data_IF_287048796482
#
_entry.id   IF_287048796482
#
_cell.length_a   1.000
_cell.length_b   1.000
_cell.length_c   1.000
_cell.angle_alpha   90.00
_cell.angle_beta   90.00
_cell.angle_gamma   90.00
#
_symmetry.space_group_name_H-M   'P 1'
#
loop_
_entity.id
_entity.type
_entity.pdbx_description
1 polymer ?
#
# COMPACT_ATOMS: atom_id res chain seq x y z
N UNK A 1 -26.76 -23.25 -16.35
CA UNK A 1 -26.38 -22.13 -15.10
C UNK A 1 -26.11 -22.84 -14.61
N UNK A 2 -24.58 -22.17 -13.29
CA UNK A 2 -23.89 -22.74 -12.28
C UNK A 2 -24.65 -22.60 -11.44
N UNK A 3 -24.51 -24.03 -10.39
CA UNK A 3 -25.21 -24.29 -9.42
C UNK A 3 -24.17 -23.17 -8.40
N UNK A 4 -24.93 -23.74 -6.81
CA UNK A 4 -24.71 -22.45 -5.61
C UNK A 4 -23.15 -23.42 -5.25
N UNK A 5 -23.25 -24.42 -5.07
CA UNK A 5 -21.99 -25.67 -4.87
C UNK A 5 -20.68 -25.57 -6.30
N UNK A 6 -21.10 -25.84 -7.39
CA UNK A 6 -20.46 -25.38 -8.57
C UNK A 6 -19.92 -23.91 -8.57
N UNK A 7 -20.38 -22.83 -7.89
CA UNK A 7 -19.70 -21.44 -7.71
C UNK A 7 -18.78 -21.52 -6.63
N UNK A 8 -19.29 -22.29 -5.29
CA UNK A 8 -18.57 -22.11 -4.08
C UNK A 8 -17.07 -22.79 -4.13
N UNK A 9 -17.10 -23.83 -5.29
CA UNK A 9 -16.07 -24.45 -5.60
C UNK A 9 -15.27 -23.62 -6.28
N UNK A 10 -15.13 -22.77 -7.02
CA UNK A 10 -14.85 -22.18 -7.26
C UNK A 10 -14.01 -21.31 -7.08
N UNK A 11 -12.71 -21.49 -6.91
CA UNK A 11 -11.28 -20.56 -6.22
C UNK A 11 -10.52 -19.95 -7.25
N UNK A 12 -10.44 -18.89 -8.19
CA UNK A 12 -9.45 -18.22 -9.34
C UNK A 12 -8.53 -17.71 -8.46
N UNK A 13 -7.71 -18.28 -8.64
CA UNK A 13 -6.53 -18.15 -8.23
C UNK A 13 -4.56 -18.60 -8.80
N UNK A 14 -4.39 -17.41 -9.07
CA UNK A 14 -2.40 -16.98 -9.71
C UNK A 14 -1.67 -17.79 -8.92
N UNK A 15 -0.48 -18.85 -9.04
CA UNK A 15 0.77 -18.96 -8.31
C UNK A 15 1.82 -17.92 -9.15
N UNK A 16 3.03 -17.90 -8.27
CA UNK A 16 3.93 -17.43 -8.97
C UNK A 16 4.82 -18.17 -8.07
N UNK A 17 5.60 -18.62 -8.71
CA UNK A 17 6.82 -19.22 -8.72
C UNK A 17 8.21 -18.61 -8.59
N UNK A 18 9.03 -17.85 -7.45
CA UNK A 18 10.35 -17.45 -7.29
C UNK A 18 11.28 -17.76 -6.30
N UNK A 19 12.25 -18.06 -6.96
CA UNK A 19 13.41 -18.76 -6.25
C UNK A 19 12.61 -19.89 -5.20
N UNK A 20 11.95 -20.58 -6.11
CA UNK A 20 11.89 -22.10 -5.18
C UNK A 20 10.36 -21.90 -4.53
N UNK A 21 10.16 -20.22 -4.06
CA UNK A 21 9.02 -20.01 -2.79
C UNK A 21 7.92 -19.57 -4.03
N UNK A 22 6.65 -20.55 -3.70
CA UNK A 22 5.39 -20.11 -4.33
C UNK A 22 4.57 -19.19 -3.51
N UNK A 23 3.88 -18.20 -4.30
CA UNK A 23 3.07 -17.16 -3.73
C UNK A 23 2.01 -17.68 -4.37
N UNK A 24 0.80 -17.62 -3.37
CA UNK A 24 -0.97 -17.60 -4.61
C UNK A 24 -1.88 -16.39 -3.74
N UNK A 25 -2.11 -15.85 -5.00
CA UNK A 25 -3.16 -14.66 -4.77
C UNK A 25 -4.36 -15.43 -5.82
N UNK A 26 -5.80 -14.87 -4.96
CA UNK A 26 -6.88 -15.58 -5.75
C UNK A 26 -7.15 -13.81 -6.60
N UNK A 27 -7.88 -14.11 -7.74
CA UNK A 27 -7.90 -13.86 -9.09
C UNK A 27 -9.44 -14.01 -9.39
N UNK A 28 -10.36 -13.33 -8.13
CA UNK A 28 -11.61 -13.15 -8.62
C UNK A 28 -12.41 -12.64 -10.14
N UNK A 29 -11.61 -11.71 -10.64
CA UNK A 29 -12.14 -11.15 -11.27
C UNK A 29 -10.62 -10.91 -12.24
N UNK A 30 -11.24 -10.12 -13.73
CA UNK A 30 -10.02 -9.92 -14.37
C UNK A 30 -8.97 -9.02 -14.17
N UNK A 31 -9.33 -7.79 -13.72
CA UNK A 31 -8.75 -6.68 -12.91
C UNK A 31 -7.63 -7.57 -11.96
N UNK A 32 -8.33 -8.43 -10.66
CA UNK A 32 -7.19 -8.81 -10.05
C UNK A 32 -6.11 -9.49 -10.28
N UNK A 33 -6.34 -10.50 -11.60
CA UNK A 33 -5.96 -11.35 -12.34
C UNK A 33 -4.44 -10.05 -13.32
N UNK A 34 -5.09 -9.31 -13.88
CA UNK A 34 -4.11 -8.13 -14.53
C UNK A 34 -3.12 -7.91 -13.28
N UNK A 35 -2.90 -7.30 -12.07
CA UNK A 35 -2.39 -6.78 -11.13
C UNK A 35 -1.27 -7.87 -10.60
N UNK A 36 -1.62 -9.15 -10.80
CA UNK A 36 -1.10 -10.47 -10.56
C UNK A 36 0.26 -10.55 -11.76
N UNK A 37 -0.58 -10.66 -13.17
CA UNK A 37 0.46 -10.50 -13.50
C UNK A 37 1.36 -9.24 -14.31
N UNK A 38 1.03 -8.52 -13.69
CA UNK A 38 1.97 -7.32 -13.89
C UNK A 38 2.66 -6.41 -12.59
N UNK A 39 2.70 -7.52 -11.25
CA UNK A 39 3.59 -7.97 -10.66
C UNK A 39 4.86 -6.91 -9.97
N UNK A 40 5.84 -7.49 -10.92
CA UNK A 40 6.94 -7.49 -11.47
C UNK A 40 7.59 -6.37 -12.63
N UNK A 41 6.58 -5.98 -13.31
CA UNK A 41 6.54 -4.85 -14.46
C UNK A 41 6.17 -3.23 -13.95
N UNK A 42 4.67 -3.32 -13.15
CA UNK A 42 3.94 -2.51 -13.03
C UNK A 42 5.19 -1.25 -12.07
N UNK A 43 5.23 -1.89 -10.86
CA UNK A 43 6.19 -1.45 -9.58
C UNK A 43 7.60 -2.11 -9.37
N UNK A 44 8.78 -1.89 -10.43
CA UNK A 44 10.27 -3.09 -10.33
C UNK A 44 10.65 -2.62 -9.14
N UNK A 45 11.12 -1.37 -8.94
CA UNK A 45 11.42 -0.74 -7.84
C UNK A 45 10.90 -1.22 -6.60
N UNK A 46 9.42 -1.22 -6.29
CA UNK A 46 8.91 -1.93 -5.02
C UNK A 46 9.44 -2.95 -4.79
N UNK A 47 9.16 -3.80 -5.37
CA UNK A 47 10.10 -5.33 -5.64
C UNK A 47 11.04 -5.83 -5.08
N UNK A 48 12.16 -4.03 -6.38
CA UNK A 48 13.78 -4.55 -5.53
C UNK A 48 13.86 -3.81 -4.12
N UNK A 49 13.25 -3.27 -3.71
CA UNK A 49 13.31 -2.59 -2.36
C UNK A 49 12.78 -3.61 -1.32
N UNK A 50 11.86 -4.19 -1.41
CA UNK A 50 11.47 -5.63 -0.70
C UNK A 50 12.50 -7.19 -0.51
N UNK A 51 13.63 -6.53 -1.59
CA UNK A 51 14.47 -8.29 -1.97
C UNK A 51 15.58 -7.97 -0.74
N UNK A 52 15.72 -6.10 -0.41
CA UNK A 52 16.61 -6.01 0.45
C UNK A 52 16.17 -6.30 2.17
N UNK A 53 14.37 -6.52 2.32
CA UNK A 53 14.24 -6.72 3.56
C UNK A 53 14.75 -7.97 4.69
N UNK A 54 15.55 -8.15 5.95
CA UNK A 54 15.89 -8.87 6.33
C UNK A 54 14.58 -9.31 7.14
N UNK A 55 14.66 -11.04 7.34
CA UNK A 55 13.53 -12.06 8.29
C UNK A 55 13.00 -11.27 9.39
N UNK A 56 13.86 -10.66 9.89
CA UNK A 56 12.99 -9.57 11.61
C UNK A 56 12.50 -8.28 11.57
N UNK A 57 13.10 -7.55 9.79
CA UNK A 57 12.00 -6.37 9.92
C UNK A 57 10.54 -6.31 10.09
N UNK A 58 10.35 -5.06 10.39
CA UNK A 58 8.55 -5.10 10.67
C UNK A 58 8.60 -3.89 9.14
N UNK A 59 7.16 -4.23 7.96
CA UNK A 59 7.02 -3.85 7.60
C UNK A 59 5.47 -3.09 7.59
N UNK A 60 5.54 -1.89 7.20
CA UNK A 60 3.88 -1.52 7.05
C UNK A 60 3.66 -0.91 5.90
N UNK A 61 2.77 -1.54 5.39
CA UNK A 61 2.31 -1.23 3.80
C UNK A 61 1.26 -0.84 3.83
N UNK A 62 0.70 0.48 3.54
CA UNK A 62 -0.40 1.92 3.70
C UNK A 62 -0.91 1.88 2.59
N UNK A 63 -1.74 1.66 2.21
CA UNK A 63 -2.81 1.34 0.87
C UNK A 63 -2.41 0.14 0.19
N UNK A 64 -2.60 -0.89 1.04
CA UNK A 64 -2.14 -2.36 1.22
C UNK A 64 -3.00 -2.69 -0.69
N UNK A 65 -4.29 -2.37 -0.60
CA UNK A 65 -5.16 -3.01 -1.90
C UNK A 65 -5.54 -4.41 -1.76
N UNK A 66 -5.79 -4.85 -2.30
CA UNK A 66 -5.43 -6.70 -2.45
C UNK A 66 -4.20 -7.00 -1.93
N UNK A 67 -3.24 -6.81 -1.40
CA UNK A 67 -2.09 -7.29 -0.57
C UNK A 67 -0.85 -8.16 -1.62
N UNK A 68 -0.43 -6.97 -2.97
CA UNK A 68 0.56 -8.06 -3.44
C UNK A 68 1.77 -7.52 -3.06
N UNK A 69 1.86 -6.70 -2.78
CA UNK A 69 3.30 -5.98 -1.45
C UNK A 69 3.59 -7.10 -0.25
N UNK A 70 2.17 -6.88 0.38
CA UNK A 70 1.96 -7.53 1.95
C UNK A 70 2.28 -8.91 1.56
N UNK A 71 1.94 -9.74 0.49
CA UNK A 71 2.16 -11.19 0.78
C UNK A 71 3.76 -10.94 0.29
N UNK A 72 3.66 -10.86 -0.99
CA UNK A 72 5.18 -10.62 -1.52
C UNK A 72 6.21 -10.84 -0.24
N UNK A 73 5.89 -9.50 0.40
CA UNK A 73 7.20 -9.40 1.45
C UNK A 73 6.91 -10.40 2.60
N UNK A 74 6.07 -10.85 2.87
CA UNK A 74 5.45 -11.81 4.06
C UNK A 74 6.45 -13.38 3.73
N UNK A 75 5.75 -13.50 2.43
CA UNK A 75 6.20 -14.94 2.11
C UNK A 75 7.30 -14.99 1.52
N UNK A 76 8.42 -13.93 0.50
CA UNK A 76 9.90 -14.20 0.34
C UNK A 76 10.85 -13.67 1.15
N UNK A 77 10.56 -12.77 2.18
CA UNK A 77 11.62 -12.11 2.91
C UNK A 77 11.37 -12.40 4.53
N UNK A 78 10.11 -13.26 5.11
CA UNK A 78 10.10 -13.78 5.98
C UNK A 78 9.39 -12.38 7.24
N UNK A 79 9.25 -11.32 6.71
CA UNK A 79 9.00 -10.19 7.66
C UNK A 79 7.79 -10.18 8.32
N UNK A 80 7.80 -9.43 9.19
CA UNK A 80 6.37 -9.22 10.14
C UNK A 80 5.83 -8.11 9.13
N UNK A 81 4.52 -8.14 8.77
CA UNK A 81 3.53 -7.18 7.97
C UNK A 81 2.52 -6.66 8.62
N UNK A 82 2.34 -5.31 8.83
CA UNK A 82 1.11 -4.48 9.40
C UNK A 82 0.28 -3.80 8.21
N UNK A 83 -0.50 -4.27 7.59
CA UNK A 83 -1.11 -3.83 6.19
C UNK A 83 -2.75 -2.91 6.35
N UNK A 84 -2.60 -1.82 6.01
CA UNK A 84 -3.69 -0.99 6.25
C UNK A 84 -4.32 -0.54 4.67
N UNK A 85 -5.71 -0.87 4.96
CA UNK A 85 -6.36 -0.85 3.29
C UNK A 85 -8.11 -0.66 4.14
N UNK A 86 -8.12 0.74 3.78
CA UNK A 86 -9.47 0.98 3.79
C UNK A 86 -10.97 0.64 2.92
N UNK A 87 -10.64 0.19 2.23
CA UNK A 87 -11.77 0.04 0.79
C UNK A 87 -12.39 -1.72 1.17
N UNK A 88 -13.52 -1.97 1.53
CA UNK A 88 -13.79 -3.67 2.42
C UNK A 88 -13.65 -4.35 1.50
N UNK A 89 -14.03 -4.27 -0.19
CA UNK A 89 -13.39 -5.30 -1.06
C UNK A 89 -12.22 -5.91 -0.86
N UNK A 90 -11.48 -4.87 -0.97
CA UNK A 90 -9.61 -5.08 -1.03
C UNK A 90 -9.22 -5.43 -0.20
N UNK A 91 -9.89 -5.08 1.10
CA UNK A 91 -9.66 -6.05 2.49
C UNK A 91 -10.29 -7.03 2.83
N UNK A 92 -11.03 -7.29 2.21
CA UNK A 92 -11.30 -8.82 2.28
C UNK A 92 -10.57 -9.87 1.38
N UNK A 93 -9.95 -9.49 -0.07
CA UNK A 93 -9.48 -9.99 -1.12
C UNK A 93 -8.03 -10.47 -0.35
N UNK A 94 -7.40 -8.97 0.45
CA UNK A 94 -6.20 -8.81 1.26
C UNK A 94 -5.99 -10.34 2.03
N UNK A 95 -7.03 -10.20 2.71
CA UNK A 95 -6.41 -11.09 3.96
C UNK A 95 -7.22 -12.76 3.44
N UNK A 96 -8.23 -12.49 2.47
CA UNK A 96 -8.15 -13.84 1.46
C UNK A 96 -6.59 -14.54 0.72
N UNK A 97 -5.48 -13.15 0.55
CA UNK A 97 -4.29 -13.95 0.03
C UNK A 97 -3.64 -14.13 1.48
N UNK A 98 -3.66 -13.42 1.66
CA UNK A 98 -2.70 -13.87 3.60
C UNK A 98 -3.12 -14.90 4.44
N UNK A 99 -4.29 -15.57 4.29
CA UNK A 99 -5.05 -17.04 4.32
C UNK A 99 -4.49 -18.32 3.10
N UNK A 100 -4.77 -17.75 2.22
CA UNK A 100 -3.71 -18.72 0.80
C UNK A 100 -2.33 -19.46 1.14
N UNK A 101 -1.72 -18.26 2.01
CA UNK A 101 0.06 -18.31 2.03
C UNK A 101 0.26 -18.52 3.45
N UNK A 102 -0.96 -18.97 4.04
CA UNK A 102 -0.41 -19.41 5.68
C UNK A 102 0.41 -18.13 6.24
N UNK A 103 0.15 -17.39 5.88
CA UNK A 103 0.52 -15.76 6.43
C UNK A 103 -0.28 -15.36 7.64
N UNK A 104 -1.36 -15.91 8.43
CA UNK A 104 -1.70 -15.29 9.61
C UNK A 104 -0.56 -15.22 10.97
N UNK A 105 0.23 -15.77 10.81
CA UNK A 105 1.23 -15.47 11.95
C UNK A 105 2.21 -14.19 12.05
N UNK A 106 2.35 -13.88 10.69
CA UNK A 106 3.44 -13.14 10.09
C UNK A 106 2.94 -11.74 9.36
N UNK A 107 1.73 -11.59 9.09
CA UNK A 107 0.71 -10.67 8.95
C UNK A 107 -0.44 -10.15 9.71
N UNK A 108 -0.22 -8.93 9.72
CA UNK A 108 -2.11 -7.92 10.31
C UNK A 108 -2.20 -6.85 9.25
N UNK A 109 -3.45 -7.45 8.55
CA UNK A 109 -4.45 -6.65 7.97
C UNK A 109 -5.15 -5.75 8.94
N UNK A 110 -5.74 -4.29 8.63
CA UNK A 110 -6.66 -3.79 9.25
C UNK A 110 -7.17 -2.82 8.02
N UNK A 111 -8.80 -2.51 8.45
CA UNK A 111 -9.56 -1.84 7.35
C UNK A 111 -9.76 -0.76 8.03
N UNK A 112 -8.67 0.11 7.83
CA UNK A 112 -9.04 1.25 8.15
C UNK A 112 -7.65 1.88 7.00
N UNK A 113 -7.89 3.75 7.30
CA UNK A 113 -6.91 4.34 6.36
C UNK A 113 -6.01 4.87 7.37
N UNK A 114 -4.64 5.39 6.82
CA UNK A 114 -3.73 5.86 7.78
C UNK A 114 -4.12 7.22 7.11
N UNK A 115 -3.68 8.27 8.37
CA UNK A 115 -3.77 10.13 8.23
C UNK A 115 -3.18 10.85 9.08
N UNK A 116 -3.07 11.93 9.23
CA UNK A 116 -2.48 12.83 9.80
C UNK A 116 -3.69 13.12 10.99
N UNK A 117 -5.26 12.43 11.06
CA UNK A 117 -5.91 12.50 11.98
C UNK A 117 -6.63 11.61 12.15
N UNK A 118 -6.92 11.32 13.50
CA UNK A 118 -8.05 9.37 13.85
C UNK A 118 -9.47 9.90 13.98
N UNK A 119 -10.05 9.00 14.06
CA UNK A 119 -11.30 8.92 14.00
C UNK A 119 -12.25 8.65 12.71
N UNK A 120 -13.45 9.17 13.10
CA UNK A 120 -14.85 8.29 11.55
C UNK A 120 -14.69 9.17 10.81
N UNK A 121 -14.15 8.16 9.51
CA UNK A 121 -14.22 9.29 8.22
C UNK A 121 -15.05 8.65 7.56
N UNK A 122 -15.35 8.97 5.72
CA UNK A 122 -15.70 8.41 4.42
C UNK A 122 -14.70 8.13 3.87
N UNK A 123 -14.59 7.10 2.84
CA UNK A 123 -13.90 6.26 1.99
C UNK A 123 -14.91 6.90 0.59
N UNK A 124 -13.93 7.96 -0.30
CA UNK A 124 -14.71 7.82 -1.59
C UNK A 124 -14.35 6.93 -2.54
N UNK A 125 -15.19 6.51 -3.27
CA UNK A 125 -14.81 4.92 -4.23
C UNK A 125 -14.71 6.05 -5.39
N UNK A 126 -13.71 6.09 -6.54
CA UNK A 126 -13.71 6.45 -7.74
C UNK A 126 -14.27 5.48 -8.41
N UNK A 127 -13.87 4.01 -8.43
CA UNK A 127 -14.72 3.35 -9.27
C UNK A 127 -15.28 1.65 -8.30
N UNK A 128 -16.00 0.70 -8.57
CA UNK A 128 -16.63 -0.58 -7.64
C UNK A 128 -15.74 -1.61 -8.19
N UNK A 129 -14.49 -1.83 -8.88
CA UNK A 129 -13.68 -2.44 -9.33
C UNK A 129 -13.37 -3.26 -8.01
N UNK A 130 -13.11 -4.58 -7.66
CA UNK A 130 -12.27 -5.33 -7.20
C UNK A 130 -11.10 -5.07 -7.35
N UNK A 131 -10.28 -4.71 -6.81
CA UNK A 131 -8.70 -4.16 -7.10
C UNK A 131 -8.49 -2.82 -7.23
N UNK A 132 -9.96 -2.50 -7.22
CA UNK A 132 -9.54 -0.53 -7.98
C UNK A 132 -8.71 0.46 -6.81
N UNK A 133 -8.69 1.51 -7.47
CA UNK A 133 -7.66 2.37 -6.76
C UNK A 133 -7.75 3.81 -6.79
N UNK A 134 -7.01 5.08 -6.73
CA UNK A 134 -7.61 6.16 -6.48
C UNK A 134 -8.72 6.48 -6.08
N UNK A 135 -8.70 6.11 -4.48
CA UNK A 135 -10.09 6.36 -3.60
C UNK A 135 -9.53 7.58 -2.69
N UNK A 136 -10.57 8.59 -2.00
CA UNK A 136 -10.01 9.46 -1.48
C UNK A 136 -11.08 9.15 0.31
N UNK A 137 -9.78 9.15 0.99
CA UNK A 137 -10.13 9.33 2.37
C UNK A 137 -10.60 10.63 3.02
N UNK A 138 -11.79 10.92 3.39
CA UNK A 138 -12.51 11.65 3.90
C UNK A 138 -12.60 13.28 3.44
N UNK A 139 -11.84 13.35 1.65
CA UNK A 139 -12.09 14.82 0.98
C UNK A 139 -12.40 13.51 -0.21
N UNK A 140 -13.33 14.81 -0.98
CA UNK A 140 -14.22 14.62 -2.54
C UNK A 140 -13.16 15.13 -3.51
N UNK A 141 -11.87 14.54 -3.88
CA UNK A 141 -10.95 14.68 -4.72
C UNK A 141 -10.10 13.44 -5.03
N UNK A 142 -9.75 13.74 -6.27
CA UNK A 142 -9.17 12.95 -7.11
C UNK A 142 -7.40 12.91 -6.77
N UNK A 143 -6.75 12.09 -7.04
CA UNK A 143 -5.04 11.74 -6.42
C UNK A 143 -4.24 13.15 -7.66
N UNK A 144 -5.12 13.76 -7.85
CA UNK A 144 -4.55 15.08 -8.42
C UNK A 144 -5.30 16.16 -7.56
N UNK A 145 -5.81 16.13 -6.24
CA UNK A 145 -6.70 16.93 -6.03
C UNK A 145 -7.77 17.97 -5.98
N UNK A 146 -8.15 16.99 -7.57
CA UNK A 146 -9.22 17.71 -8.31
C UNK A 146 -11.13 17.45 -7.80
N UNK A 147 -11.94 18.27 -7.53
CA UNK A 147 -13.46 17.93 -7.44
C UNK A 147 -13.36 16.62 -8.24
N UNK A 148 -13.86 15.58 -7.23
CA UNK A 148 -14.40 14.23 -7.73
C UNK A 148 -16.07 13.85 -7.70
N UNK A 149 -16.49 13.57 -8.45
CA UNK A 149 -17.95 12.80 -8.18
C UNK A 149 -17.91 11.16 -7.74
N UNK A 150 -17.49 10.63 -6.26
CA UNK A 150 -17.41 9.88 -6.38
C UNK A 150 -18.40 8.77 -6.75
N UNK A 151 -17.94 7.54 -7.27
CA UNK A 151 -19.16 6.05 -7.50
C UNK A 151 -19.84 5.62 -6.48
N UNK A 152 -19.27 5.57 -5.10
CA UNK A 152 -20.03 5.38 -3.89
C UNK A 152 -18.93 5.80 -2.87
N UNK A 153 -19.61 6.45 -1.59
CA UNK A 153 -19.01 6.58 -0.29
C UNK A 153 -19.47 5.50 0.61
N UNK A 154 -18.40 4.77 1.26
CA UNK A 154 -18.19 4.09 2.75
C UNK A 154 -18.31 5.15 3.29
N UNK A 155 -18.59 4.29 4.87
CA UNK A 155 -17.87 4.79 6.03
C UNK A 155 -16.63 3.86 6.41
N UNK A 156 -15.95 4.54 7.08
CA UNK A 156 -14.65 4.59 7.32
C UNK A 156 -13.57 4.72 8.21
N UNK A 157 -12.58 4.42 9.06
CA UNK A 157 -12.02 4.79 10.55
C UNK A 157 -10.19 4.90 9.56
N UNK A 158 -10.33 6.30 10.29
CA UNK A 158 -8.67 6.98 10.03
C UNK A 158 -8.21 6.87 10.99
N UNK A 159 -6.50 6.23 11.03
CA UNK A 159 -6.08 6.60 12.45
C UNK A 159 -4.66 7.23 11.78
N UNK A 160 -3.95 7.69 13.06
CA UNK A 160 -2.43 8.25 13.09
C UNK A 160 -1.59 6.57 13.04
N UNK A 161 -0.37 6.61 12.30
CA UNK A 161 0.51 5.95 12.41
C UNK A 161 1.26 5.54 14.06
N UNK A 162 1.80 7.36 14.08
CA UNK A 162 2.44 7.20 15.25
C UNK A 162 0.96 6.90 16.67
N UNK A 163 -0.07 6.88 16.87
CA UNK A 163 -0.75 6.61 18.01
C UNK A 163 -0.99 4.83 17.33
N UNK A 164 -1.24 4.31 16.63
CA UNK A 164 -1.04 2.91 16.62
C UNK A 164 0.37 2.37 16.73
N UNK A 165 1.77 2.75 16.92
CA UNK A 165 2.91 2.58 17.83
C UNK A 165 3.11 2.68 19.16
N UNK A 166 2.60 4.00 19.34
CA UNK A 166 2.70 4.31 20.51
C UNK A 166 1.70 3.08 21.67
N UNK A 167 0.29 2.69 21.05
CA UNK A 167 -0.44 2.18 21.55
C UNK A 167 0.50 0.39 21.44
N UNK A 168 1.72 0.21 20.68
CA UNK A 168 1.91 -1.28 20.79
C UNK A 168 1.31 -1.87 19.69
N UNK A 169 -0.09 -1.47 18.77
CA UNK A 169 -0.80 -2.13 17.60
C UNK A 169 0.70 -2.77 17.03
N UNK A 170 0.90 -1.67 16.46
CA UNK A 170 2.36 -1.77 15.66
C UNK A 170 3.46 -1.66 15.73
N UNK A 171 4.36 -2.44 15.79
CA UNK A 171 6.13 -2.93 16.67
C UNK A 171 6.34 -1.28 15.75
N UNK A 172 7.32 -0.79 16.65
CA UNK A 172 8.37 0.62 15.54
C UNK A 172 8.88 -0.47 14.18
N UNK A 173 8.55 0.32 13.10
CA UNK A 173 8.49 -0.07 11.64
C UNK A 173 10.28 -0.35 11.62
N UNK A 174 10.54 -0.99 10.63
CA UNK A 174 11.62 -0.93 9.70
C UNK A 174 11.57 -0.49 8.30
N UNK A 175 10.80 -0.29 7.51
CA UNK A 175 10.74 -0.25 6.53
C UNK A 175 8.60 0.35 6.63
N UNK A 176 8.48 1.34 5.53
CA UNK A 176 7.04 1.87 5.51
C UNK A 176 6.90 2.18 4.08
N UNK A 177 5.98 1.39 3.27
CA UNK A 177 5.77 1.92 2.06
C UNK A 177 4.00 2.65 1.94
N UNK A 178 3.56 3.88 1.20
CA UNK A 178 3.20 4.87 1.55
C UNK A 178 2.44 5.21 -0.19
N UNK A 179 1.51 4.58 -0.34
CA UNK A 179 0.45 4.51 -1.36
C UNK A 179 -0.87 4.63 -1.40
N UNK A 180 -1.32 5.61 -1.79
CA UNK A 180 -2.99 6.26 -1.06
C UNK A 180 -3.19 7.23 -1.90
N UNK A 181 -2.88 7.15 -3.28
CA UNK A 181 -3.17 7.90 -4.30
C UNK A 181 -3.36 9.79 -4.28
N UNK A 182 -2.14 10.17 -3.73
CA UNK A 182 -2.13 11.51 -3.94
C UNK A 182 -2.46 12.11 -2.25
N UNK A 183 -2.68 11.15 -0.74
CA UNK A 183 -2.83 11.52 0.43
C UNK A 183 -1.23 11.47 0.84
N UNK A 184 -0.30 10.70 0.58
CA UNK A 184 0.94 10.74 1.10
C UNK A 184 1.06 11.47 2.24
N UNK A 185 1.44 12.75 1.98
CA UNK A 185 1.55 13.86 2.87
C UNK A 185 1.22 14.05 4.39
N UNK A 186 -0.40 13.64 4.14
CA UNK A 186 -1.24 13.28 5.58
C UNK A 186 -0.71 11.92 6.19
N UNK A 187 -0.55 10.86 5.58
CA UNK A 187 -0.33 10.06 6.13
C UNK A 187 1.20 9.93 6.87
N UNK A 188 2.03 11.19 6.16
CA UNK A 188 3.38 11.36 6.29
C UNK A 188 3.19 12.36 8.04
N UNK A 189 2.47 13.47 7.82
CA UNK A 189 2.25 14.13 8.97
C UNK A 189 1.14 13.47 10.06
N UNK A 190 0.86 12.52 10.14
CA UNK A 190 0.46 11.09 11.00
C UNK A 190 1.38 10.04 11.22
N UNK A 191 2.88 10.60 10.95
CA UNK A 191 3.67 9.42 11.44
C UNK A 191 5.01 10.26 11.92
N UNK A 192 4.70 11.15 12.12
CA UNK A 192 5.76 12.10 12.40
C UNK A 192 6.83 11.57 13.40
N UNK A 193 6.75 10.87 14.90
CA UNK A 193 7.33 10.03 15.98
C UNK A 193 7.92 9.06 15.41
N UNK A 194 7.18 8.45 14.31
CA UNK A 194 8.24 6.77 13.94
C UNK A 194 8.88 7.51 12.57
N UNK A 195 8.88 8.51 12.18
CA UNK A 195 10.05 9.07 10.98
C UNK A 195 11.27 9.67 11.89
N UNK A 196 10.53 10.23 13.00
CA UNK A 196 12.06 10.84 14.03
C UNK A 196 12.95 9.41 14.59
N UNK A 197 11.92 8.49 14.84
CA UNK A 197 12.71 7.25 15.22
C UNK A 197 13.98 6.19 14.54
N UNK A 198 14.83 5.74 15.60
CA UNK A 198 16.03 5.08 15.29
C UNK A 198 15.69 3.55 14.26
N UNK A 199 14.54 3.59 14.49
CA UNK A 199 14.31 1.82 13.92
C UNK A 199 14.07 1.92 12.28
N UNK A 200 13.77 3.05 12.16
CA UNK A 200 12.70 3.33 10.80
C UNK A 200 14.00 3.46 9.62
N UNK A 201 14.40 2.37 9.01
CA UNK A 201 15.44 2.77 7.90
C UNK A 201 15.74 2.88 6.51
N UNK A 202 14.40 2.51 5.89
CA UNK A 202 13.59 3.04 4.58
C UNK A 202 12.32 3.25 4.38
N UNK A 203 11.79 4.27 3.28
CA UNK A 203 10.32 4.17 2.95
C UNK A 203 10.44 4.51 1.51
N UNK A 204 9.13 3.37 0.84
CA UNK A 204 8.78 3.74 -0.22
C UNK A 204 7.47 4.53 -0.46
N UNK A 205 7.51 5.86 -1.43
CA UNK A 205 6.13 6.64 -1.18
C UNK A 205 6.01 6.86 -2.77
N UNK A 206 4.75 6.76 -3.37
CA UNK A 206 4.26 7.41 -4.18
C UNK A 206 4.31 8.72 -4.36
N UNK A 207 4.67 9.26 -5.35
CA UNK A 207 4.74 10.76 -4.80
C UNK A 207 4.82 11.59 -6.62
N UNK A 208 3.90 12.59 -6.43
CA UNK A 208 3.39 13.26 -7.35
C UNK A 208 4.19 14.48 -7.78
N UNK A 209 5.13 14.66 -8.71
CA UNK A 209 6.06 15.78 -8.27
C UNK A 209 5.23 17.54 -8.63
N UNK A 210 3.73 17.23 -9.14
CA UNK A 210 2.89 18.40 -9.78
C UNK A 210 2.00 18.79 -8.37
N UNK A 211 2.42 18.12 -7.45
CA UNK A 211 1.80 18.40 -6.47
C UNK A 211 2.65 19.30 -5.27
N UNK A 212 2.48 20.48 -5.35
CA UNK A 212 3.19 21.41 -4.28
C UNK A 212 3.42 20.71 -3.03
N UNK A 213 2.06 20.05 -1.92
CA UNK A 213 2.30 18.98 -0.64
C UNK A 213 3.16 18.00 -0.69
N UNK A 214 3.75 17.31 -2.05
CA UNK A 214 4.45 16.41 -2.06
C UNK A 214 6.09 16.66 -2.44
N UNK A 215 6.26 17.76 -3.13
CA UNK A 215 7.42 18.46 -3.20
C UNK A 215 8.06 18.95 -1.55
N UNK A 216 6.97 19.66 -1.06
CA UNK A 216 7.18 20.01 0.76
C UNK A 216 7.81 18.96 1.72
N UNK A 217 6.78 17.66 1.57
CA UNK A 217 6.78 16.07 2.02
C UNK A 217 8.17 15.34 1.51
N UNK A 218 8.67 15.56 0.74
CA UNK A 218 10.20 15.10 0.43
C UNK A 218 10.96 16.23 0.97
N UNK A 219 10.79 17.43 1.04
CA UNK A 219 11.82 18.32 1.39
C UNK A 219 11.95 17.94 2.91
N UNK A 220 10.67 17.56 3.67
CA UNK A 220 10.61 17.31 5.28
C UNK A 220 11.04 15.91 5.46
N UNK A 221 11.50 15.36 4.82
CA UNK A 221 12.20 14.19 4.76
C UNK A 221 13.07 13.85 4.59
N UNK A 222 13.98 14.72 4.09
CA UNK A 222 15.16 14.97 3.61
C UNK A 222 16.28 15.75 4.82
N UNK A 223 14.87 16.95 5.70
CA UNK A 223 15.79 17.43 6.68
C UNK A 223 15.17 16.35 7.87
N UNK A 224 14.82 15.21 7.65
CA UNK A 224 14.63 14.23 8.63
C UNK A 224 16.35 12.62 8.55
N UNK A 225 16.76 13.69 7.37
CA UNK A 225 18.08 12.36 7.17
C UNK A 225 17.71 11.69 6.28
N UNK A 226 16.19 11.56 5.54
CA UNK A 226 16.05 10.13 4.42
C UNK A 226 16.97 10.64 3.33
N UNK A 227 17.48 10.32 2.60
CA UNK A 227 18.07 9.99 1.13
C UNK A 227 17.04 9.47 -0.08
N UNK A 228 17.58 9.88 -1.35
CA UNK A 228 16.55 8.77 -2.32
C UNK A 228 18.16 8.99 -3.25
N UNK A 229 17.82 7.91 -4.73
CA UNK A 229 18.83 8.17 -5.57
C UNK A 229 17.81 9.28 -7.00
N UNK A 230 18.05 10.00 -7.28
CA UNK A 230 17.25 11.04 -8.28
C UNK A 230 17.19 9.88 -9.51
N UNK A 231 18.48 9.00 -9.79
CA UNK A 231 18.41 8.58 -11.56
C UNK A 231 17.26 7.20 -11.08
N UNK A 232 17.11 6.63 -9.53
CA UNK A 232 16.28 5.74 -9.45
C UNK A 232 14.61 6.32 -9.61
N UNK A 233 14.14 7.37 -8.97
CA UNK A 233 13.01 8.31 -9.34
C UNK A 233 12.90 8.69 -10.84
N UNK A 234 13.30 9.13 -11.51
CA UNK A 234 13.95 9.62 -13.15
C UNK A 234 13.68 8.54 -13.69
N UNK A 235 14.43 6.98 -13.15
CA UNK A 235 13.86 5.97 -14.38
C UNK A 235 12.05 5.37 -13.81
N UNK A 236 11.74 5.34 -12.75
CA UNK A 236 10.37 5.33 -12.41
C UNK A 236 9.50 6.30 -12.73
N UNK A 237 9.57 7.32 -13.26
CA UNK A 237 8.56 8.32 -13.18
C UNK A 237 7.69 7.65 -14.67
N UNK A 238 6.71 7.91 -14.20
CA UNK A 238 5.67 7.50 -15.27
C UNK A 238 5.40 9.21 -16.23
N UNK A 239 5.95 8.94 -17.77
CA UNK A 239 6.40 9.87 -18.64
C UNK A 239 4.89 10.66 -19.32
N UNK A 240 3.71 9.99 -19.24
CA UNK A 240 2.55 9.76 -19.90
C UNK A 240 1.57 9.54 -19.34
N UNK A 241 0.49 9.88 -20.07
CA UNK A 241 -1.16 9.65 -19.05
C UNK A 241 -1.41 10.32 -18.04
N UNK A 242 -2.59 9.55 -17.43
CA UNK A 242 -3.11 10.43 -16.41
C UNK A 242 -2.11 10.67 -15.06
N UNK A 243 -1.31 10.01 -14.74
CA UNK A 243 -0.56 9.82 -14.14
C UNK A 243 0.74 10.16 -13.93
N UNK A 244 1.25 11.31 -15.19
CA UNK A 244 2.20 11.60 -15.51
C UNK A 244 3.12 12.28 -14.69
N UNK A 245 4.42 12.46 -14.43
CA UNK A 245 5.33 13.04 -12.93
C UNK A 245 4.85 12.25 -11.53
N UNK A 246 3.97 11.21 -11.63
CA UNK A 246 4.18 10.08 -10.16
C UNK A 246 5.26 9.27 -10.35
N UNK A 247 5.77 8.81 -9.35
CA UNK A 247 7.27 7.83 -8.98
C UNK A 247 7.33 7.55 -8.10
N UNK A 248 7.59 6.28 -7.66
CA UNK A 248 8.32 5.74 -6.35
C UNK A 248 9.49 6.40 -6.22
N UNK A 249 9.17 6.93 -5.07
CA UNK A 249 10.59 7.45 -4.24
C UNK A 249 11.30 6.36 -3.29
N UNK A 250 12.00 5.60 -3.26
CA UNK A 250 12.27 5.05 -2.03
C UNK A 250 13.45 5.72 -1.05
N UNK A 251 13.32 6.56 -0.67
CA UNK A 251 14.13 6.98 0.90
C UNK A 251 15.18 6.02 1.85
N UNK A 252 16.18 6.01 2.40
CA UNK A 252 17.22 5.75 2.83
C UNK A 252 17.53 6.09 3.96
N UNK A 253 18.29 5.76 5.21
CA UNK A 253 18.97 6.73 5.88
C UNK A 253 19.77 5.89 6.48
#
# INVERSE_FOLDING_TARGET
MLSLEEYEKLNPRCEILHEGIKVLYATPTVFTKWRVDTLFEKEPVTIQWIAEFAPDDVFVDVGANVGMYTVWAAKTRGVKVFAFEPEAQNYSLLNRNIMLNELGGRVRAYCLGLSDQAGYSELHLSDLRLGGSCHSLGERVDFRHQPMQPAYSQGSVAARLDDLVAAGTVPAPTHIKIDVDGFEPKVIAGARRVLEGRSLRSLLIETNHNLPDHVEMVEKLQTLGFRYDPAQVAAAERKSGAFKGVAEYVFKR
#
